data_IF_904332976935
#
_entry.id   IF_904332976935
#
_cell.length_a   1.000
_cell.length_b   1.000
_cell.length_c   1.000
_cell.angle_alpha   90.00
_cell.angle_beta   90.00
_cell.angle_gamma   90.00
#
_symmetry.space_group_name_H-M   'P 1'
#
loop_
_entity.id
_entity.type
_entity.pdbx_description
1 polymer ?
#
# COMPACT_ATOMS: atom_id res chain seq x y z
N UNK A 1 2.07 -36.60 -66.28
CA UNK A 1 2.71 -35.77 -64.77
C UNK A 1 2.09 -34.36 -64.33
N UNK A 2 1.66 -34.07 -63.46
CA UNK A 2 0.91 -33.20 -62.52
C UNK A 2 1.60 -32.76 -61.04
N UNK A 3 2.34 -31.44 -61.65
CA UNK A 3 3.06 -30.62 -60.33
C UNK A 3 2.10 -30.57 -58.85
N UNK A 4 2.43 -30.59 -58.29
CA UNK A 4 1.83 -31.04 -56.52
C UNK A 4 2.07 -29.21 -56.25
N UNK A 5 1.24 -28.40 -56.35
CA UNK A 5 1.28 -27.28 -55.68
C UNK A 5 1.19 -27.27 -54.19
N UNK A 6 2.68 -27.34 -52.96
CA UNK A 6 2.26 -27.04 -51.69
C UNK A 6 1.77 -25.39 -51.36
N UNK A 7 0.48 -25.15 -50.88
CA UNK A 7 0.06 -23.88 -50.28
C UNK A 7 1.10 -23.58 -49.13
N UNK A 8 1.53 -22.69 -48.88
CA UNK A 8 2.74 -22.23 -47.95
C UNK A 8 1.75 -21.68 -46.88
N UNK A 9 1.33 -21.76 -45.90
CA UNK A 9 0.52 -21.13 -44.70
C UNK A 9 1.59 -20.43 -44.14
N UNK A 10 1.03 -19.05 -44.49
CA UNK A 10 1.71 -18.09 -43.88
C UNK A 10 1.15 -18.18 -41.86
N UNK A 11 1.97 -18.70 -40.96
CA UNK A 11 1.22 -18.36 -40.18
C UNK A 11 1.76 -17.28 -39.78
N UNK A 12 0.93 -16.14 -39.07
CA UNK A 12 0.98 -14.60 -38.68
C UNK A 12 0.81 -14.58 -37.53
N UNK A 13 2.05 -14.89 -37.03
CA UNK A 13 2.43 -14.46 -35.67
C UNK A 13 2.21 -13.27 -35.03
N UNK A 14 0.44 -13.86 -34.42
CA UNK A 14 0.56 -12.25 -33.71
C UNK A 14 0.88 -12.12 -32.31
N UNK A 15 2.08 -11.44 -32.00
CA UNK A 15 2.58 -10.55 -30.99
C UNK A 15 1.58 -9.81 -30.12
N UNK A 16 0.98 -10.39 -29.38
CA UNK A 16 0.38 -9.72 -27.75
C UNK A 16 1.52 -9.31 -27.64
N UNK A 17 2.27 -8.20 -27.82
CA UNK A 17 2.42 -7.24 -26.57
C UNK A 17 1.76 -6.81 -25.32
N UNK A 18 1.58 -7.87 -24.57
CA UNK A 18 0.98 -7.34 -23.14
C UNK A 18 1.71 -6.06 -22.85
N UNK A 19 1.51 -4.59 -23.08
CA UNK A 19 2.18 -3.60 -22.36
C UNK A 19 1.92 -3.33 -20.73
N UNK A 20 2.57 -3.94 -19.95
CA UNK A 20 3.08 -3.11 -19.00
C UNK A 20 3.43 -1.85 -18.61
N UNK A 21 1.66 -1.31 -18.50
CA UNK A 21 1.75 0.06 -18.22
C UNK A 21 2.36 0.28 -16.56
N UNK A 22 3.67 0.93 -16.63
CA UNK A 22 3.89 1.20 -15.32
C UNK A 22 2.78 1.86 -14.52
N UNK A 23 2.41 1.81 -12.86
CA UNK A 23 1.03 2.81 -12.63
C UNK A 23 1.07 4.18 -12.75
N UNK A 24 0.73 5.03 -13.38
CA UNK A 24 1.19 6.19 -13.27
C UNK A 24 1.37 7.05 -11.87
N UNK A 25 2.30 7.70 -11.89
CA UNK A 25 3.10 8.43 -10.30
C UNK A 25 1.19 8.89 -9.26
N UNK A 26 0.59 9.25 -9.92
CA UNK A 26 -1.01 9.65 -8.87
C UNK A 26 -1.43 8.06 -8.58
N UNK A 27 -1.40 7.20 -9.19
CA UNK A 27 -2.08 6.02 -9.03
C UNK A 27 -1.68 5.24 -7.53
N UNK A 28 -0.22 5.55 -7.64
CA UNK A 28 0.69 4.81 -6.12
C UNK A 28 0.17 5.73 -5.23
N UNK A 29 -0.62 7.00 -5.08
CA UNK A 29 -0.88 7.74 -4.07
C UNK A 29 -2.56 7.06 -3.72
N UNK A 30 -2.81 5.75 -5.01
CA UNK A 30 -4.07 5.88 -4.80
C UNK A 30 -4.70 5.90 -2.76
N UNK A 31 -4.73 6.60 -2.10
CA UNK A 31 -5.78 6.52 -1.20
C UNK A 31 -6.59 5.79 -0.56
N UNK A 32 -6.23 4.54 -0.67
CA UNK A 32 -7.16 3.48 -0.24
C UNK A 32 -8.67 4.01 1.05
N UNK A 33 -9.69 4.06 0.38
CA UNK A 33 -10.96 4.75 0.77
C UNK A 33 -11.03 3.75 2.26
N UNK A 34 -10.58 3.74 3.05
CA UNK A 34 -10.67 3.35 3.94
C UNK A 34 -12.70 3.06 4.45
N UNK A 35 -13.14 1.69 4.05
CA UNK A 35 -14.77 1.62 4.62
C UNK A 35 -14.77 2.17 6.13
N UNK A 36 -16.22 3.09 5.80
CA UNK A 36 -16.24 3.83 7.35
C UNK A 36 -16.81 2.84 8.61
N UNK A 37 -16.94 1.31 8.36
CA UNK A 37 -17.38 0.68 8.95
C UNK A 37 -16.43 -0.16 9.71
N UNK A 38 -15.05 -0.28 8.91
CA UNK A 38 -13.90 -0.41 9.64
C UNK A 38 -12.75 0.15 10.72
N UNK A 39 -13.06 1.46 10.43
CA UNK A 39 -12.45 2.61 11.12
C UNK A 39 -12.18 2.25 12.42
N UNK A 40 -13.26 1.96 13.29
CA UNK A 40 -13.21 1.58 14.23
C UNK A 40 -12.42 0.44 14.61
N UNK A 41 -12.46 -0.69 14.33
CA UNK A 41 -11.64 -1.55 14.46
C UNK A 41 -9.89 -1.70 13.90
N UNK A 42 -9.62 -0.76 12.50
CA UNK A 42 -8.39 -0.38 12.00
C UNK A 42 -7.81 0.64 13.71
N UNK A 43 -9.08 1.76 13.94
CA UNK A 43 -8.46 2.27 15.24
C UNK A 43 -7.87 1.94 16.77
N UNK A 44 -8.56 0.47 16.82
CA UNK A 44 -8.42 0.00 17.61
C UNK A 44 -7.09 -1.01 17.29
N UNK A 45 -6.62 -1.27 16.55
CA UNK A 45 -5.44 -2.00 15.95
C UNK A 45 -4.11 -1.93 17.19
N UNK A 46 -3.73 -3.18 17.71
CA UNK A 46 -2.92 -2.34 18.75
C UNK A 46 -1.17 -1.72 18.08
N UNK A 47 -0.75 -0.96 18.92
CA UNK A 47 0.80 -0.90 18.24
C UNK A 47 1.79 -1.37 19.40
N UNK A 48 2.51 -2.45 19.13
CA UNK A 48 3.68 -2.79 19.98
C UNK A 48 5.21 -1.87 19.75
N UNK A 49 5.26 -1.90 20.88
CA UNK A 49 6.26 -0.83 21.44
C UNK A 49 7.58 -1.85 21.69
N UNK A 50 8.17 -1.93 21.11
CA UNK A 50 10.06 -2.76 21.17
C UNK A 50 10.22 -2.43 22.52
N UNK A 51 10.01 -1.81 23.79
CA UNK A 51 11.07 -1.17 24.57
C UNK A 51 10.54 -1.30 25.74
N UNK A 52 9.21 -1.76 25.68
CA UNK A 52 8.26 -2.09 26.35
C UNK A 52 8.59 -3.14 27.69
N UNK A 53 9.85 -3.35 27.80
CA UNK A 53 10.03 -4.53 28.94
C UNK A 53 9.34 -6.40 29.18
N UNK A 54 7.99 -5.53 28.50
CA UNK A 54 6.86 -7.22 28.18
C UNK A 54 7.42 -8.46 27.28
N UNK A 55 7.65 -9.15 28.20
CA UNK A 55 7.92 -10.54 27.48
C UNK A 55 6.65 -10.68 26.38
N UNK A 56 7.27 -10.30 24.85
CA UNK A 56 6.52 -9.99 23.92
C UNK A 56 5.98 -11.34 23.48
N UNK A 57 4.68 -11.63 23.72
CA UNK A 57 4.14 -12.82 23.16
C UNK A 57 4.93 -13.09 21.62
N UNK A 58 5.08 -14.01 21.44
CA UNK A 58 5.42 -14.54 20.13
C UNK A 58 4.64 -13.92 18.96
N UNK A 59 5.31 -13.35 17.61
CA UNK A 59 4.71 -13.29 16.38
C UNK A 59 5.44 -13.28 15.48
N UNK A 60 4.67 -13.19 14.32
CA UNK A 60 4.88 -13.43 12.96
C UNK A 60 5.32 -12.15 12.56
N UNK A 61 6.16 -11.92 11.97
CA UNK A 61 6.23 -10.35 10.99
C UNK A 61 5.93 -10.92 9.51
N UNK A 62 4.81 -10.19 9.11
CA UNK A 62 3.82 -10.26 7.96
C UNK A 62 5.04 -9.15 6.74
N UNK A 63 5.89 -8.40 7.46
CA UNK A 63 6.69 -7.29 6.66
C UNK A 63 6.01 -5.74 6.11
N UNK A 64 6.63 -4.92 5.71
CA UNK A 64 6.37 -3.89 5.86
C UNK A 64 5.23 -3.39 5.54
N UNK A 65 4.63 -2.12 5.79
CA UNK A 65 3.59 -1.40 5.16
C UNK A 65 3.68 -0.14 5.51
N UNK A 66 2.75 0.59 4.22
CA UNK A 66 2.71 2.09 4.93
C UNK A 66 1.92 2.86 4.56
N UNK A 67 1.49 4.02 5.42
CA UNK A 67 -0.11 5.09 5.00
C UNK A 67 0.77 6.27 4.67
N UNK A 68 -0.42 6.83 3.63
CA UNK A 68 -0.21 8.25 2.97
C UNK A 68 -1.25 8.97 3.43
N UNK A 69 -0.63 10.20 4.29
CA UNK A 69 -2.69 11.23 4.39
C UNK A 69 -1.88 12.08 3.60
N UNK A 70 -2.74 12.56 2.66
CA UNK A 70 -2.55 13.85 1.27
C UNK A 70 -3.50 14.75 1.41
N UNK A 71 -2.77 15.94 1.63
CA UNK A 71 -4.01 16.83 1.41
C UNK A 71 -4.09 17.41 0.07
N UNK A 72 -5.25 17.28 -0.41
CA UNK A 72 -5.82 17.48 -2.46
C UNK A 72 -6.26 18.52 -2.73
N UNK A 73 -6.40 19.45 -1.34
CA UNK A 73 -6.80 20.87 -1.39
C UNK A 73 -6.54 21.60 -0.53
N UNK A 74 -6.57 22.65 -0.33
CA UNK A 74 -5.97 23.95 0.54
C UNK A 74 -7.05 23.96 1.81
N UNK A 75 -8.57 23.25 1.80
CA UNK A 75 -9.36 23.09 2.76
C UNK A 75 -9.00 21.60 3.57
N UNK A 76 -8.32 20.56 3.10
CA UNK A 76 -7.99 19.45 3.37
C UNK A 76 -6.52 19.81 4.57
N UNK A 77 -6.46 18.95 5.48
CA UNK A 77 -5.21 18.73 6.39
C UNK A 77 -4.67 17.64 5.80
N UNK A 78 -3.51 17.27 5.90
CA UNK A 78 -2.64 15.94 5.77
C UNK A 78 -2.66 15.93 7.55
N UNK A 79 -2.45 14.53 7.96
CA UNK A 79 -2.33 14.34 9.64
C UNK A 79 -1.18 13.17 9.70
N UNK A 80 -1.19 13.18 11.01
CA UNK A 80 0.01 11.90 11.16
C UNK A 80 -1.24 10.46 11.57
N UNK A 81 -2.69 11.40 12.23
CA UNK A 81 -3.51 10.05 12.90
C UNK A 81 -3.93 9.87 11.28
N UNK A 82 -4.47 10.06 10.05
CA UNK A 82 -4.75 9.69 8.94
C UNK A 82 -3.42 8.61 8.26
N UNK A 83 -2.51 9.29 8.42
CA UNK A 83 -1.60 8.04 7.77
C UNK A 83 -1.48 6.97 8.99
N UNK A 84 -1.28 7.30 10.24
CA UNK A 84 -1.37 6.11 10.88
C UNK A 84 -2.19 5.08 10.71
N UNK A 85 -3.79 5.80 10.59
CA UNK A 85 -5.04 4.65 10.35
C UNK A 85 -4.68 3.91 8.73
N UNK A 86 -4.21 4.57 8.02
CA UNK A 86 -3.90 4.35 6.84
C UNK A 86 -2.88 2.96 6.58
N UNK A 87 -1.98 3.46 7.48
CA UNK A 87 -0.88 2.46 7.86
C UNK A 87 -1.27 1.25 8.71
N UNK A 88 -2.24 0.62 9.72
CA UNK A 88 -2.62 -0.14 10.32
C UNK A 88 -3.83 -0.59 9.39
N UNK A 89 -4.87 -0.36 8.74
CA UNK A 89 -5.81 -0.65 8.07
C UNK A 89 -4.71 -1.31 6.59
N UNK A 90 -3.68 -0.84 5.87
CA UNK A 90 -2.66 -1.44 4.75
C UNK A 90 -2.27 -3.35 6.01
N UNK A 91 -1.76 -3.23 7.28
CA UNK A 91 -1.60 -4.40 8.06
C UNK A 91 -2.78 -5.16 8.16
N UNK A 92 -3.86 -4.75 8.18
CA UNK A 92 -5.13 -5.89 8.35
C UNK A 92 -4.84 -6.63 6.88
N UNK A 93 -4.69 -5.59 5.75
CA UNK A 93 -5.31 -6.13 4.78
C UNK A 93 -3.88 -7.39 4.53
N UNK A 94 -2.81 -6.71 5.14
CA UNK A 94 -1.55 -8.46 5.10
C UNK A 94 -2.30 -9.39 5.84
N UNK A 95 -3.15 -9.40 6.82
CA UNK A 95 -3.83 -10.50 7.76
C UNK A 95 -2.99 -10.26 8.93
N UNK A 96 -2.59 -8.85 9.45
CA UNK A 96 -1.81 -8.63 10.56
C UNK A 96 -3.31 -8.34 11.43
N UNK A 97 -3.00 -8.32 12.73
CA UNK A 97 -3.63 -8.33 13.95
C UNK A 97 -2.31 -7.31 15.03
N UNK A 98 -1.49 -6.62 14.22
CA UNK A 98 -1.13 -5.26 14.67
C UNK A 98 -0.17 -5.05 14.19
N UNK A 99 0.36 -3.56 14.83
CA UNK A 99 1.73 -3.62 13.94
C UNK A 99 3.31 -2.76 15.33
N UNK A 100 3.58 -2.81 14.45
CA UNK A 100 5.52 -2.89 15.23
C UNK A 100 6.40 -1.73 14.10
N UNK A 101 7.20 -1.01 15.00
CA UNK A 101 8.32 -0.25 14.74
C UNK A 101 7.20 0.62 14.09
N UNK A 102 6.02 1.86 14.26
CA UNK A 102 6.14 2.60 13.96
C UNK A 102 6.43 4.09 13.62
N UNK A 103 7.01 4.66 12.25
CA UNK A 103 7.61 5.67 12.64
C UNK A 103 6.68 6.42 11.64
N UNK A 104 6.46 8.18 11.85
CA UNK A 104 5.94 8.43 10.77
C UNK A 104 7.61 9.84 10.38
N UNK A 105 7.24 9.84 8.79
CA UNK A 105 8.12 11.25 8.50
C UNK A 105 7.31 12.45 8.79
N UNK A 106 8.48 13.54 9.05
CA UNK A 106 7.92 14.88 9.02
C UNK A 106 6.99 15.37 8.10
N UNK A 107 5.81 16.45 8.14
CA UNK A 107 5.33 16.36 6.23
C UNK A 107 6.33 16.99 5.78
N UNK A 108 5.68 16.17 4.58
CA UNK A 108 6.10 17.19 3.15
C UNK A 108 5.20 18.28 2.69
N UNK A 109 5.82 19.25 1.88
CA UNK A 109 5.34 20.16 1.26
C UNK A 109 5.01 19.53 0.10
N UNK A 110 4.40 20.73 -0.96
CA UNK A 110 4.17 20.25 -2.36
C UNK A 110 5.32 19.44 -2.81
N UNK A 111 4.56 18.46 -3.68
CA UNK A 111 5.21 17.24 -4.57
C UNK A 111 4.52 16.82 -6.03
N UNK A 112 5.29 17.07 -7.01
CA UNK A 112 4.52 16.85 -8.10
C UNK A 112 4.60 15.70 -8.38
N UNK A 113 5.03 14.81 -7.80
CA UNK A 113 4.97 13.39 -8.10
C UNK A 113 4.03 12.78 -7.09
N UNK A 114 3.38 13.26 -5.94
CA UNK A 114 1.84 12.93 -5.40
C UNK A 114 0.70 13.51 -5.78
N UNK A 115 1.22 14.91 -6.14
CA UNK A 115 -0.45 14.97 -6.41
C UNK A 115 -0.79 16.25 -5.02
N UNK A 116 -0.11 16.35 -4.04
CA UNK A 116 -0.13 16.41 -2.75
C UNK A 116 0.42 18.05 -2.23
N UNK A 117 -0.65 18.45 -1.78
CA UNK A 117 -0.20 19.88 -1.50
C UNK A 117 0.76 19.91 0.04
N UNK A 118 0.50 19.16 0.33
CA UNK A 118 0.97 18.22 1.81
C UNK A 118 0.98 16.81 2.56
N UNK A 119 1.87 16.04 2.49
CA UNK A 119 1.87 14.99 2.84
C UNK A 119 2.20 14.21 3.79
N UNK A 120 2.11 13.30 4.77
CA UNK A 120 2.48 12.86 5.85
C UNK A 120 2.59 11.06 5.44
N UNK A 121 4.07 10.70 6.08
CA UNK A 121 3.64 9.18 5.29
C UNK A 121 4.22 8.42 6.76
N UNK A 122 3.71 7.79 7.39
CA UNK A 122 4.05 6.64 8.04
C UNK A 122 4.45 5.52 7.83
N UNK A 123 5.58 4.64 8.78
CA UNK A 123 5.91 3.39 8.15
C UNK A 123 5.20 2.54 9.13
N UNK A 124 5.18 1.30 8.98
CA UNK A 124 5.07 -0.05 10.19
C UNK A 124 5.49 -1.05 9.93
N UNK A 125 5.76 -2.26 10.17
CA UNK A 125 5.77 -3.79 10.28
C UNK A 125 4.38 -4.26 10.56
N UNK A 126 4.01 -5.08 9.89
CA UNK A 126 2.60 -5.99 9.98
C UNK A 126 3.25 -7.09 10.72
N UNK A 127 2.29 -7.37 11.96
CA UNK A 127 2.73 -8.55 12.60
C UNK A 127 1.08 -9.24 12.84
N UNK A 128 1.40 -10.69 13.28
CA UNK A 128 0.83 -11.86 13.66
C UNK A 128 0.54 -11.84 15.24
N UNK A 129 0.06 -11.59 16.09
CA UNK A 129 0.12 -11.78 17.18
C UNK A 129 -0.70 -13.27 17.56
N UNK A 130 -0.17 -13.89 18.07
CA UNK A 130 -0.59 -15.35 18.69
C UNK A 130 -1.58 -14.86 19.57
N UNK A 131 -3.00 -15.83 19.57
CA UNK A 131 -3.74 -15.12 20.86
C UNK A 131 -3.52 -16.67 21.72
#
# INVERSE_FOLDING_TARGET
MLPLRHPVALASLVILVAGCSAPKPWERVRLDDIPADKVAEIDALPEIRGDTGARTRPYADLGPVEGVSCKRSRKELASWEDAIRRTKYRAMQKGGNAITNLYCEEPKGKSLSTLCYESVRCTANAVQVSQ
#
